data_IF_347551226334
#
_entry.id   IF_347551226334
#
_cell.length_a   1.000
_cell.length_b   1.000
_cell.length_c   1.000
_cell.angle_alpha   90.00
_cell.angle_beta   90.00
_cell.angle_gamma   90.00
#
_symmetry.space_group_name_H-M   'P 1'
#
loop_
_entity.id
_entity.type
_entity.pdbx_description
1 polymer ?
#
# COMPACT_ATOMS: atom_id res chain seq x y z
N UNK A 1 8.07 -3.67 6.59
CA UNK A 1 7.59 -5.15 6.34
C UNK A 1 6.70 -5.00 5.11
N UNK A 2 7.32 -5.63 4.01
CA UNK A 2 6.17 -5.44 3.23
C UNK A 2 4.80 -5.79 3.18
N UNK A 3 3.68 -4.34 2.83
CA UNK A 3 2.46 -5.55 3.35
C UNK A 3 2.30 -6.13 2.01
N UNK A 4 2.01 -7.30 2.80
CA UNK A 4 1.13 -8.32 2.30
C UNK A 4 -0.34 -8.42 2.26
N UNK A 5 -0.58 -7.74 0.87
CA UNK A 5 -2.42 -7.60 0.59
C UNK A 5 -2.24 -8.47 0.29
N UNK A 6 -3.96 -8.70 0.56
CA UNK A 6 -4.63 -9.97 -0.11
C UNK A 6 -4.96 -9.95 -1.32
N UNK A 7 -4.08 -9.41 -2.42
CA UNK A 7 -4.55 -9.36 -3.80
C UNK A 7 -4.54 -11.11 -4.35
N UNK A 8 -5.03 -11.86 -3.78
CA UNK A 8 -5.39 -13.41 -4.17
C UNK A 8 -6.56 -13.20 -5.27
N UNK A 9 -6.39 -13.02 -6.77
CA UNK A 9 -6.82 -13.09 -7.56
C UNK A 9 -6.05 -13.29 -8.57
N UNK A 10 -6.01 -14.70 -8.36
CA UNK A 10 -5.58 -15.33 -9.78
C UNK A 10 -6.97 -15.95 -10.55
N UNK A 11 -7.30 -15.09 -11.43
CA UNK A 11 -8.20 -15.66 -12.17
C UNK A 11 -7.91 -15.17 -14.09
N UNK A 12 -7.71 -15.97 -14.66
CA UNK A 12 -7.33 -15.57 -16.28
C UNK A 12 -8.15 -14.61 -17.07
N UNK A 13 -8.29 -13.59 -16.56
CA UNK A 13 -8.78 -12.07 -17.30
C UNK A 13 -7.81 -10.85 -16.83
N UNK A 14 -8.24 -10.14 -18.04
CA UNK A 14 -7.87 -8.56 -17.95
C UNK A 14 -7.40 -8.35 -16.15
N UNK A 15 -6.56 -8.31 -15.83
CA UNK A 15 -6.32 -7.36 -14.30
C UNK A 15 -5.13 -6.50 -14.46
N UNK A 16 -5.41 -5.08 -13.99
CA UNK A 16 -4.26 -4.28 -14.03
C UNK A 16 -3.37 -4.90 -13.22
N UNK A 17 -1.99 -4.60 -13.72
CA UNK A 17 -1.25 -5.43 -12.48
C UNK A 17 -1.04 -4.48 -11.36
N UNK A 18 -0.56 -4.72 -9.94
CA UNK A 18 -0.55 -4.11 -8.45
C UNK A 18 0.95 -3.72 -8.68
N UNK A 19 0.89 -2.61 -7.91
CA UNK A 19 2.07 -1.62 -7.93
C UNK A 19 1.93 -1.49 -6.13
N UNK A 20 2.50 -1.90 -5.44
CA UNK A 20 2.75 -1.53 -3.68
C UNK A 20 4.01 -0.39 -3.85
N UNK A 21 3.32 0.62 -3.16
CA UNK A 21 4.88 1.64 -2.91
C UNK A 21 4.80 1.79 -1.61
N UNK A 22 5.62 2.08 -0.46
CA UNK A 22 6.22 1.79 0.65
C UNK A 22 7.34 2.86 0.84
N UNK A 23 7.38 2.99 2.26
CA UNK A 23 8.90 4.31 2.60
C UNK A 23 9.70 3.69 3.39
N UNK A 24 10.45 3.48 3.61
CA UNK A 24 11.22 3.40 4.80
C UNK A 24 12.11 4.81 5.69
N UNK A 25 12.27 5.15 6.50
CA UNK A 25 12.73 6.34 7.43
C UNK A 25 14.33 5.60 7.30
N UNK A 26 15.55 6.67 6.71
CA UNK A 26 16.64 6.44 7.15
C UNK A 26 17.35 6.91 8.40
N UNK A 27 17.86 5.77 8.76
CA UNK A 27 18.49 6.19 10.20
C UNK A 27 20.27 6.36 10.57
N UNK A 28 20.71 7.21 11.35
CA UNK A 28 22.17 7.48 11.85
C UNK A 28 21.91 9.15 11.05
N UNK A 29 23.46 9.26 10.21
CA UNK A 29 23.98 10.76 10.09
C UNK A 29 23.40 10.93 8.76
N UNK A 30 22.54 10.00 7.75
CA UNK A 30 21.92 10.13 6.82
C UNK A 30 20.35 10.11 6.90
N UNK A 31 20.12 11.10 7.38
CA UNK A 31 18.40 11.40 6.86
C UNK A 31 18.07 11.41 6.03
N UNK A 32 17.26 11.53 5.88
CA UNK A 32 16.06 11.58 5.09
C UNK A 32 15.11 9.94 4.89
N UNK A 33 14.92 9.36 3.47
CA UNK A 33 13.64 8.17 3.45
C UNK A 33 13.82 7.77 1.99
N UNK A 34 13.87 6.46 2.17
CA UNK A 34 13.91 5.38 1.17
C UNK A 34 12.46 4.86 0.67
N UNK A 35 12.22 5.41 -0.40
CA UNK A 35 10.92 5.48 -1.34
C UNK A 35 11.10 3.81 -2.22
N UNK A 36 9.95 3.02 -2.33
CA UNK A 36 9.92 1.83 -3.10
C UNK A 36 8.75 1.61 -3.66
N UNK A 37 8.72 0.89 -4.99
CA UNK A 37 7.77 0.42 -5.24
C UNK A 37 8.02 -1.35 -5.95
N UNK A 38 7.17 -1.98 -5.95
CA UNK A 38 7.62 -3.48 -5.56
C UNK A 38 6.03 -4.32 -6.33
N UNK A 39 6.25 -4.70 -7.55
CA UNK A 39 5.15 -5.30 -8.60
C UNK A 39 5.38 -6.95 -7.88
N UNK A 40 3.90 -7.86 -8.42
CA UNK A 40 3.93 -8.97 -8.08
C UNK A 40 4.05 -9.59 -9.15
N UNK A 41 4.88 -10.79 -9.80
CA UNK A 41 4.98 -11.59 -10.78
C UNK A 41 3.99 -12.68 -10.86
N UNK A 42 3.95 -13.11 -12.36
CA UNK A 42 2.83 -14.37 -11.91
C UNK A 42 3.05 -15.67 -11.25
N UNK A 43 4.10 -15.78 -10.44
CA UNK A 43 3.85 -16.75 -9.49
C UNK A 43 4.25 -15.87 -7.93
N UNK A 44 3.48 -14.66 -7.97
CA UNK A 44 3.42 -14.12 -6.44
C UNK A 44 4.83 -13.69 -6.17
N UNK A 45 5.49 -13.84 -7.02
CA UNK A 45 7.12 -13.55 -6.02
C UNK A 45 6.76 -11.79 -6.50
N UNK A 46 7.96 -11.18 -5.35
CA UNK A 46 7.87 -9.78 -5.11
C UNK A 46 8.99 -9.22 -5.98
N UNK A 47 8.95 -8.27 -6.84
CA UNK A 47 9.80 -7.71 -7.72
C UNK A 47 10.11 -6.37 -7.69
N UNK A 48 11.04 -5.85 -7.02
CA UNK A 48 11.43 -4.54 -7.37
C UNK A 48 11.64 -3.60 -8.49
N UNK A 49 10.33 -2.78 -8.70
CA UNK A 49 10.65 -1.69 -10.22
C UNK A 49 11.12 -0.51 -10.04
N UNK A 50 11.35 0.21 -8.52
CA UNK A 50 12.22 0.98 -8.39
C UNK A 50 12.30 1.48 -7.28
N UNK A 51 13.51 2.54 -7.00
CA UNK A 51 13.92 3.16 -5.48
C UNK A 51 14.43 4.52 -5.56
N UNK A 52 14.08 4.94 -4.91
CA UNK A 52 14.71 6.44 -5.00
C UNK A 52 14.95 6.73 -3.26
N UNK A 53 15.78 7.83 -3.42
CA UNK A 53 16.56 8.32 -1.95
C UNK A 53 15.59 9.90 -2.04
N UNK A 54 15.14 10.16 -0.98
CA UNK A 54 14.32 11.49 -0.84
C UNK A 54 14.68 12.03 0.58
N UNK A 55 14.31 13.55 0.63
CA UNK A 55 14.55 14.24 2.01
C UNK A 55 13.41 14.44 2.93
N UNK A 56 12.28 13.79 2.46
CA UNK A 56 11.34 13.86 3.78
C UNK A 56 9.90 12.81 2.31
N UNK A 57 9.34 12.54 3.61
CA UNK A 57 7.85 12.06 3.01
C UNK A 57 6.84 13.12 3.04
N UNK A 58 7.10 14.34 1.81
CA UNK A 58 6.10 15.39 1.36
C UNK A 58 5.79 15.15 0.08
N UNK A 59 4.92 15.77 -0.73
CA UNK A 59 3.87 15.68 -1.66
C UNK A 59 5.42 15.88 -3.28
N UNK A 60 5.89 16.91 -2.63
CA UNK A 60 6.77 16.88 -4.15
C UNK A 60 7.36 15.57 -3.96
N UNK A 61 8.74 15.14 -2.79
CA UNK A 61 9.08 14.08 -3.07
C UNK A 61 8.48 12.37 -3.98
N UNK A 62 7.21 12.75 -3.27
CA UNK A 62 6.03 11.73 -3.63
C UNK A 62 5.79 11.90 -5.06
N UNK A 63 5.45 13.16 -5.66
CA UNK A 63 5.37 13.01 -6.84
C UNK A 63 6.18 12.89 -8.20
N UNK A 64 7.33 13.37 -7.84
CA UNK A 64 8.75 12.85 -7.97
C UNK A 64 8.83 11.39 -8.60
N UNK A 65 9.06 10.86 -7.28
CA UNK A 65 8.97 9.39 -7.22
C UNK A 65 8.03 8.67 -8.15
N UNK A 66 6.60 9.22 -8.01
CA UNK A 66 5.98 8.19 -8.87
C UNK A 66 6.00 8.88 -10.41
N UNK A 67 6.23 9.86 -11.00
CA UNK A 67 6.67 10.06 -11.97
C UNK A 67 7.75 9.46 -12.74
N UNK A 68 8.77 9.18 -11.59
CA UNK A 68 9.42 8.26 -12.08
C UNK A 68 9.10 6.76 -12.73
N UNK A 69 8.08 6.13 -11.51
CA UNK A 69 7.43 5.05 -11.66
C UNK A 69 7.09 5.20 -12.48
N UNK A 70 5.73 6.34 -13.10
CA UNK A 70 5.52 6.21 -13.99
C UNK A 70 5.85 5.73 -15.24
N UNK A 71 7.35 6.44 -15.92
CA UNK A 71 7.99 6.22 -16.68
C UNK A 71 8.31 4.66 -16.41
N UNK A 72 8.69 3.98 -15.82
CA UNK A 72 9.16 2.55 -15.99
C UNK A 72 7.49 1.52 -16.15
N UNK A 73 6.49 2.22 -15.77
CA UNK A 73 5.42 1.26 -16.39
C UNK A 73 4.93 1.66 -17.37
N UNK A 74 5.11 2.57 -17.91
CA UNK A 74 5.03 3.51 -19.25
C UNK A 74 3.27 3.29 -19.43
N UNK A 75 2.42 3.16 -20.42
CA UNK A 75 1.71 3.12 -20.64
C UNK A 75 0.66 2.27 -19.80
N UNK A 76 0.74 1.45 -18.92
CA UNK A 76 -0.20 0.35 -18.63
C UNK A 76 -1.10 1.06 -17.13
N UNK A 77 -2.43 0.21 -17.46
CA UNK A 77 -2.97 0.73 -16.16
C UNK A 77 -2.49 -0.23 -14.97
N UNK A 78 -2.29 0.47 -14.09
CA UNK A 78 -1.72 -0.29 -12.93
C UNK A 78 -3.02 -0.08 -11.24
N UNK A 79 -3.13 -0.61 -10.93
CA UNK A 79 -3.58 -0.33 -9.16
C UNK A 79 -2.30 -0.16 -8.59
N UNK A 80 -2.17 1.45 -7.54
CA UNK A 80 -1.34 1.87 -7.17
C UNK A 80 -1.87 1.09 -5.36
N UNK A 81 -0.76 0.34 -4.63
CA UNK A 81 -1.09 0.09 -2.98
C UNK A 81 -0.12 0.95 -2.54
N UNK A 82 -0.57 1.27 -1.82
CA UNK A 82 0.36 2.61 -0.68
C UNK A 82 -0.52 2.79 0.89
N UNK A 83 0.34 2.58 1.73
CA UNK A 83 -0.07 3.20 3.34
C UNK A 83 -1.10 4.79 2.94
N UNK A 84 -2.00 4.99 4.17
CA UNK A 84 -2.44 5.89 4.30
C UNK A 84 -1.73 7.30 4.48
N UNK A 85 -1.20 8.04 3.89
CA UNK A 85 -0.61 9.38 4.07
C UNK A 85 -0.94 10.30 2.99
N UNK A 86 -1.36 12.01 3.56
CA UNK A 86 -1.60 12.91 2.95
C UNK A 86 -0.89 13.38 1.59
N UNK A 87 0.06 12.87 1.58
CA UNK A 87 1.13 13.01 0.21
C UNK A 87 0.58 12.19 -0.53
N UNK A 88 0.80 11.41 -0.42
CA UNK A 88 -0.17 10.02 -1.09
C UNK A 88 -1.21 10.39 -1.61
N UNK A 89 -2.17 10.50 -0.83
CA UNK A 89 -3.54 10.91 -1.64
C UNK A 89 -3.87 11.83 -2.43
N UNK A 90 -2.34 13.03 -2.75
CA UNK A 90 -2.67 13.75 -3.81
C UNK A 90 -2.26 13.52 -4.47
N UNK A 91 -0.76 13.08 -4.82
CA UNK A 91 0.06 13.09 -5.53
C UNK A 91 0.21 11.47 -6.47
N UNK A 92 -0.76 10.02 -6.20
CA UNK A 92 -1.21 9.13 -6.67
C UNK A 92 -2.35 9.50 -7.71
N UNK A 93 -2.89 10.32 -7.28
CA UNK A 93 -4.27 11.07 -7.99
C UNK A 93 -3.71 11.53 -9.38
N UNK A 94 -2.91 12.60 -9.47
CA UNK A 94 -2.27 13.11 -10.10
C UNK A 94 -1.65 12.29 -11.32
N UNK A 95 -0.92 10.84 -10.69
CA UNK A 95 0.06 10.47 -12.02
C UNK A 95 -0.80 9.72 -12.45
N UNK A 96 -1.72 8.62 -11.53
CA UNK A 96 -1.87 6.75 -11.68
C UNK A 96 -3.61 7.34 -11.83
N UNK A 97 -4.23 8.43 -11.84
CA UNK A 97 -5.79 8.06 -11.63
C UNK A 97 -6.33 7.72 -9.97
N UNK A 98 -6.86 8.73 -9.89
CA UNK A 98 -8.20 8.49 -8.39
C UNK A 98 -8.44 6.89 -8.21
N UNK A 99 -9.36 6.26 -9.22
CA UNK A 99 -9.71 5.10 -9.73
C UNK A 99 -8.91 4.07 -9.62
N UNK A 100 -7.30 3.68 -9.52
CA UNK A 100 -6.32 3.30 -9.60
C UNK A 100 -5.75 3.17 -8.23
N UNK A 101 -6.28 3.82 -7.21
CA UNK A 101 -5.45 4.11 -6.12
C UNK A 101 -5.70 3.39 -4.65
N UNK A 102 -5.49 2.20 -4.01
CA UNK A 102 -5.83 1.76 -2.77
C UNK A 102 -5.17 1.66 -2.06
N UNK A 103 -5.48 1.59 -0.68
CA UNK A 103 -4.84 1.24 0.73
C UNK A 103 -4.98 -0.04 1.29
N UNK A 104 -2.60 -0.02 1.55
CA UNK A 104 -2.76 -1.58 1.84
C UNK A 104 -3.64 -1.60 3.11
N UNK A 105 -3.75 -3.02 3.53
CA UNK A 105 -5.02 -3.84 4.20
C UNK A 105 -4.18 -3.64 5.30
N UNK A 106 -2.91 -3.94 6.00
CA UNK A 106 -2.08 -4.14 7.05
C UNK A 106 -2.52 -2.56 7.76
N UNK A 107 -1.97 -1.56 6.95
CA UNK A 107 -2.04 0.02 7.50
C UNK A 107 -4.22 0.75 8.02
N UNK A 108 -5.22 -0.10 7.08
CA UNK A 108 -6.44 -0.25 7.29
C UNK A 108 -6.49 -0.55 8.80
N UNK A 109 -6.16 -2.02 8.63
CA UNK A 109 -6.11 -2.52 10.18
C UNK A 109 -5.29 -2.13 11.41
N UNK A 110 -4.51 -1.41 10.97
CA UNK A 110 -3.76 -0.49 12.15
C UNK A 110 -4.17 0.23 12.78
N UNK A 111 -4.92 1.38 11.55
CA UNK A 111 -5.84 2.76 11.68
C UNK A 111 -7.02 1.98 12.62
N UNK A 112 -7.56 0.72 11.86
CA UNK A 112 -9.03 0.18 13.03
C UNK A 112 -8.64 -0.15 14.24
N UNK A 113 -7.31 -0.77 14.58
CA UNK A 113 -6.77 -1.27 15.57
C UNK A 113 -6.63 -0.05 16.53
N UNK A 114 -6.40 0.89 16.00
CA UNK A 114 -5.82 2.32 16.77
C UNK A 114 -7.49 2.62 17.15
N UNK A 115 -7.98 2.98 16.43
CA UNK A 115 -9.97 3.50 16.44
C UNK A 115 -10.24 2.90 17.62
N UNK A 116 -10.06 1.80 17.73
CA UNK A 116 -11.12 0.80 19.13
C UNK A 116 -9.96 0.75 19.99
N UNK A 117 -9.21 1.18 20.22
CA UNK A 117 -8.31 1.47 21.82
C UNK A 117 -8.96 2.50 21.71
N UNK A 118 -9.13 3.56 21.39
CA UNK A 118 -9.36 4.76 21.55
C UNK A 118 -10.90 5.03 22.48
N UNK A 119 -11.53 4.12 21.24
CA UNK A 119 -13.43 4.30 21.97
C UNK A 119 -13.64 3.25 22.57
N UNK A 120 -12.66 1.82 23.25
CA UNK A 120 -13.30 1.48 23.66
C UNK A 120 -12.54 1.47 25.25
N UNK A 121 -13.91 1.49 26.28
CA UNK A 121 -13.47 1.04 27.42
C UNK A 121 -13.34 -0.31 28.40
N UNK A 122 -14.33 -1.50 26.96
CA UNK A 122 -14.49 -2.92 28.13
C UNK A 122 -13.46 -3.85 26.93
N UNK A 123 -12.15 -4.09 27.75
CA UNK A 123 -11.66 -5.20 27.51
C UNK A 123 -11.28 -5.84 26.17
N UNK A 124 -9.38 -6.03 26.17
CA UNK A 124 -9.18 -6.43 25.06
C UNK A 124 -9.87 -7.71 23.94
N UNK A 125 -11.19 -8.30 24.70
CA UNK A 125 -11.31 -9.80 23.68
C UNK A 125 -12.39 -9.39 22.58
N UNK A 126 -13.06 -7.89 22.97
CA UNK A 126 -13.85 -7.06 21.94
C UNK A 126 -12.94 -7.09 20.98
N UNK A 127 -11.73 -6.57 20.86
CA UNK A 127 -10.89 -5.30 20.07
C UNK A 127 -10.11 -6.78 19.18
N UNK A 128 -9.71 -7.87 19.80
CA UNK A 128 -9.39 -9.25 18.89
C UNK A 128 -10.56 -9.60 18.36
N UNK A 129 -11.81 -9.83 18.70
CA UNK A 129 -12.81 -10.62 17.56
C UNK A 129 -12.84 -9.18 16.79
N UNK A 130 -13.19 -8.43 16.85
CA UNK A 130 -13.51 -7.28 16.13
C UNK A 130 -12.47 -7.67 14.87
N UNK A 131 -10.59 -7.44 14.92
CA UNK A 131 -9.67 -7.69 13.87
C UNK A 131 -9.74 -8.70 13.17
N UNK A 132 -10.03 -10.08 14.16
CA UNK A 132 -10.33 -11.48 13.40
C UNK A 132 -11.50 -11.23 12.60
N UNK A 133 -12.78 -10.57 12.99
CA UNK A 133 -13.79 -10.18 12.02
C UNK A 133 -13.49 -9.28 10.81
N UNK A 134 -12.37 -8.68 10.50
CA UNK A 134 -11.87 -7.65 9.64
C UNK A 134 -10.77 -8.58 8.76
N UNK A 135 -10.23 -9.45 9.38
CA UNK A 135 -9.26 -10.34 8.73
C UNK A 135 -10.23 -11.94 7.93
N UNK A 136 -11.70 -12.42 8.31
CA UNK A 136 -12.46 -13.02 7.63
C UNK A 136 -12.85 -12.42 6.34
N UNK A 137 -13.18 -10.80 6.57
CA UNK A 137 -13.43 -10.17 5.36
C UNK A 137 -12.29 -10.04 4.43
N UNK A 138 -11.38 -9.92 4.99
CA UNK A 138 -10.18 -9.30 3.81
C UNK A 138 -9.28 -10.21 3.25
N UNK A 139 -9.55 -11.54 3.97
CA UNK A 139 -8.76 -12.74 3.20
C UNK A 139 -10.00 -14.02 2.95
N UNK A 140 -11.44 -13.24 3.03
CA UNK A 140 -12.67 -14.44 2.63
C UNK A 140 -12.04 -14.66 1.06
N UNK A 141 -11.72 -15.99 1.00
CA UNK A 141 -11.46 -16.54 -0.37
C UNK A 141 -12.87 -16.32 -1.12
N UNK A 142 -13.12 -15.75 -2.36
CA UNK A 142 -14.43 -16.29 -3.03
C UNK A 142 -13.52 -17.61 -3.65
N UNK A 143 -14.58 -18.54 -2.95
CA UNK A 143 -14.86 -19.78 -3.99
C UNK A 143 -16.04 -19.84 -4.53
N UNK A 144 -15.57 -18.70 -5.70
CA UNK A 144 -16.55 -19.24 -6.86
C UNK A 144 -15.90 -19.56 -7.97
#
# INVERSE_FOLDING_TARGET
MPCHCPAKAQGKGLRRPIIAIDLAHMSGSYGGALFSAIAYDANDSMFPLTFGVMSSENYEDWLWFLEKLKIVVGNKEVITISYRHLALFCSVPDVFGIENHAYCYHHLKEIFSSFLSKHNTQGNKDKENALQFLDSIAYGRVRT
#
